data_IF_039511986419
#
_entry.id   IF_039511986419
#
_cell.length_a   1.000
_cell.length_b   1.000
_cell.length_c   1.000
_cell.angle_alpha   90.00
_cell.angle_beta   90.00
_cell.angle_gamma   90.00
#
_symmetry.space_group_name_H-M   'P 1'
#
loop_
_entity.id
_entity.type
_entity.pdbx_description
1 polymer ?
#
# COMPACT_ATOMS: atom_id res chain seq x y z
N UNK A 1 -30.23 -11.38 -28.40
CA UNK A 1 -29.30 -11.12 -28.81
C UNK A 1 -27.98 -11.40 -28.07
N UNK A 2 -27.24 -12.54 -27.55
CA UNK A 2 -26.38 -12.90 -26.15
C UNK A 2 -24.85 -11.96 -26.97
N UNK A 3 -24.15 -11.67 -25.67
CA UNK A 3 -23.16 -10.81 -25.51
C UNK A 3 -22.23 -11.26 -27.01
N UNK A 4 -21.36 -10.35 -27.89
CA UNK A 4 -20.62 -10.65 -28.87
C UNK A 4 -19.13 -10.97 -28.60
N UNK A 5 -18.84 -11.65 -28.97
CA UNK A 5 -17.26 -11.91 -28.41
C UNK A 5 -16.00 -11.06 -28.34
N UNK A 6 -16.85 -9.90 -29.07
CA UNK A 6 -16.20 -8.38 -28.82
C UNK A 6 -16.33 -7.41 -27.79
N UNK A 7 -17.40 -7.60 -27.29
CA UNK A 7 -18.29 -7.27 -26.01
C UNK A 7 -17.70 -7.93 -24.80
N UNK A 8 -17.57 -9.13 -24.94
CA UNK A 8 -16.57 -9.86 -23.82
C UNK A 8 -15.07 -9.47 -23.85
N UNK A 9 -14.41 -9.23 -24.97
CA UNK A 9 -13.16 -9.25 -24.71
C UNK A 9 -12.94 -7.69 -24.29
N UNK A 10 -13.78 -6.42 -25.05
CA UNK A 10 -13.44 -4.76 -24.09
C UNK A 10 -14.11 -4.68 -22.66
N UNK A 11 -15.30 -5.95 -22.29
CA UNK A 11 -15.50 -5.74 -20.86
C UNK A 11 -14.35 -6.03 -19.73
N UNK A 12 -13.35 -7.61 -20.19
CA UNK A 12 -12.26 -7.73 -19.85
C UNK A 12 -10.92 -6.93 -19.49
N UNK A 13 -10.75 -5.92 -20.67
CA UNK A 13 -10.19 -5.00 -20.91
C UNK A 13 -10.53 -3.48 -19.52
N UNK A 14 -11.54 -3.29 -19.36
CA UNK A 14 -12.06 -2.71 -18.69
C UNK A 14 -11.91 -2.94 -17.49
N UNK A 15 -12.18 -4.45 -16.72
CA UNK A 15 -12.18 -5.22 -16.06
C UNK A 15 -10.04 -4.60 -15.34
N UNK A 16 -9.45 -5.17 -16.39
CA UNK A 16 -8.01 -4.94 -15.92
C UNK A 16 -7.70 -3.72 -15.56
N UNK A 17 -8.05 -2.25 -16.36
CA UNK A 17 -8.01 -0.85 -16.05
C UNK A 17 -8.58 -0.48 -14.49
N UNK A 18 -9.58 -0.76 -14.21
CA UNK A 18 -10.06 -0.48 -13.39
C UNK A 18 -9.30 -1.16 -11.87
N UNK A 19 -8.55 -2.28 -12.23
CA UNK A 19 -7.51 -3.10 -11.26
C UNK A 19 -5.94 -2.02 -11.28
N UNK A 20 -5.66 -1.98 -12.52
CA UNK A 20 -4.57 -1.03 -12.24
C UNK A 20 -4.63 0.40 -11.72
N UNK A 21 -6.29 1.01 -12.24
CA UNK A 21 -6.35 2.20 -11.26
C UNK A 21 -6.14 1.79 -9.75
N UNK A 22 -7.05 0.81 -9.12
CA UNK A 22 -6.57 0.64 -7.67
C UNK A 22 -5.78 0.21 -7.60
N UNK A 23 -4.80 0.22 -8.19
CA UNK A 23 -3.26 -0.08 -7.95
C UNK A 23 -2.71 0.70 -7.74
N UNK A 24 -2.76 1.81 -8.37
CA UNK A 24 -2.10 3.23 -9.09
C UNK A 24 -2.29 3.74 -7.31
N UNK A 25 -3.79 4.12 -6.58
CA UNK A 25 -4.20 4.54 -5.73
C UNK A 25 -3.46 4.12 -4.43
N UNK A 26 -3.84 2.69 -4.26
CA UNK A 26 -2.88 1.73 -3.02
C UNK A 26 -1.71 2.47 -3.34
N UNK A 27 -0.95 2.40 -4.18
CA UNK A 27 0.59 2.57 -4.04
C UNK A 27 0.83 3.97 -3.72
N UNK A 28 -0.50 5.22 -4.28
CA UNK A 28 -0.11 6.65 -3.78
C UNK A 28 -0.25 6.62 -2.12
N UNK A 29 -1.29 6.37 -1.64
CA UNK A 29 -1.53 5.63 -0.02
C UNK A 29 -0.52 5.21 0.41
N UNK A 30 0.35 4.07 -0.08
CA UNK A 30 1.37 3.26 0.92
C UNK A 30 2.44 4.43 0.52
N UNK A 31 2.61 4.74 -0.36
CA UNK A 31 4.06 6.12 -0.24
C UNK A 31 3.80 7.09 1.05
N UNK A 32 2.68 7.38 1.17
CA UNK A 32 2.15 8.47 2.21
C UNK A 32 1.99 7.58 3.90
N UNK A 33 1.68 6.57 3.95
CA UNK A 33 1.45 5.53 5.26
C UNK A 33 2.99 5.95 5.78
N UNK A 34 3.77 5.39 5.02
CA UNK A 34 4.94 4.54 5.51
C UNK A 34 5.81 5.80 6.27
N UNK A 35 6.37 6.55 5.74
CA UNK A 35 6.55 7.67 6.47
C UNK A 35 6.06 8.41 7.30
N UNK A 36 4.63 8.47 7.63
CA UNK A 36 3.82 9.32 8.16
C UNK A 36 3.97 9.78 10.03
N UNK A 37 4.47 8.84 10.20
CA UNK A 37 5.31 8.82 12.42
C UNK A 37 6.42 9.00 11.96
N UNK A 38 7.52 8.43 11.00
CA UNK A 38 8.96 8.91 11.39
C UNK A 38 9.70 9.79 12.23
N UNK A 39 9.02 11.04 11.57
CA UNK A 39 9.40 12.15 12.59
C UNK A 39 9.37 12.30 13.79
N UNK A 40 8.10 11.97 13.67
CA UNK A 40 7.59 12.62 15.14
C UNK A 40 8.03 10.70 16.35
N UNK A 41 8.21 9.80 15.67
CA UNK A 41 8.40 8.86 16.05
C UNK A 41 10.33 8.79 16.84
N UNK A 42 10.96 9.34 15.69
CA UNK A 42 12.38 10.08 15.53
C UNK A 42 12.36 11.01 16.57
N UNK A 43 11.53 12.37 16.84
CA UNK A 43 11.70 13.17 17.88
C UNK A 43 11.04 12.85 19.32
N UNK A 44 10.59 11.65 19.48
CA UNK A 44 10.35 10.99 20.14
C UNK A 44 10.99 10.26 21.13
N UNK A 45 11.85 9.02 20.50
CA UNK A 45 12.45 7.97 20.77
C UNK A 45 14.54 8.60 21.91
N UNK A 46 14.95 9.71 21.05
CA UNK A 46 15.88 9.86 21.56
C UNK A 46 16.35 10.37 23.16
N UNK A 47 15.24 10.78 23.39
CA UNK A 47 14.87 11.62 25.29
C UNK A 47 14.88 10.39 26.09
N UNK A 48 15.09 8.50 25.44
CA UNK A 48 14.86 7.66 26.46
C UNK A 48 15.36 6.82 26.49
N UNK A 49 16.74 6.77 25.30
CA UNK A 49 18.14 6.56 25.18
C UNK A 49 18.93 7.18 26.20
N UNK A 50 19.25 8.59 25.99
CA UNK A 50 20.24 9.18 26.62
C UNK A 50 20.03 9.56 28.43
N UNK A 51 19.21 9.23 28.68
CA UNK A 51 18.76 8.60 30.11
C UNK A 51 19.97 8.12 30.49
N UNK A 52 19.67 6.61 30.00
CA UNK A 52 20.82 5.41 30.75
C UNK A 52 22.15 5.37 30.33
N UNK A 53 22.56 6.47 29.60
CA UNK A 53 23.85 6.95 29.14
C UNK A 53 25.02 8.04 29.39
N UNK A 54 24.13 8.79 30.41
CA UNK A 54 24.53 10.09 31.43
C UNK A 54 24.06 11.46 30.45
N UNK A 55 23.77 11.23 29.42
CA UNK A 55 23.63 12.32 28.29
C UNK A 55 22.79 13.33 28.08
N UNK A 56 22.31 13.78 28.68
CA UNK A 56 21.22 14.99 28.44
C UNK A 56 20.52 15.53 30.01
N UNK A 57 20.71 16.41 30.94
CA UNK A 57 20.17 16.94 31.51
C UNK A 57 19.38 18.20 30.97
N UNK A 58 19.42 18.03 29.53
CA UNK A 58 18.24 19.35 28.86
C UNK A 58 17.02 18.92 28.25
N UNK A 59 16.95 17.21 28.23
CA UNK A 59 15.32 16.33 27.49
C UNK A 59 13.84 16.62 28.67
N UNK A 60 13.89 17.67 27.86
CA UNK A 60 11.98 17.96 28.75
C UNK A 60 11.06 17.10 28.34
N UNK A 61 11.41 15.91 27.66
CA UNK A 61 10.34 14.77 27.30
C UNK A 61 10.73 13.10 28.11
N UNK A 62 10.40 12.89 29.44
CA UNK A 62 11.04 11.63 30.02
C UNK A 62 10.02 11.39 30.72
N UNK A 63 10.29 10.25 31.53
CA UNK A 63 9.68 9.98 32.66
C UNK A 63 8.34 8.96 31.73
N UNK A 64 7.91 8.25 33.23
CA UNK A 64 6.69 7.12 32.37
C UNK A 64 5.65 7.32 31.49
N UNK A 65 5.24 8.86 31.60
CA UNK A 65 4.08 9.00 30.63
C UNK A 65 4.50 9.49 29.30
N UNK A 66 5.74 10.06 29.23
CA UNK A 66 6.76 9.54 28.22
C UNK A 66 7.61 8.93 27.49
N UNK A 67 7.77 7.56 28.29
CA UNK A 67 8.05 6.27 27.87
C UNK A 67 6.41 5.65 26.69
N UNK A 68 5.33 5.67 27.78
CA UNK A 68 4.20 5.26 27.43
C UNK A 68 3.58 5.69 25.77
N UNK A 69 3.80 7.34 25.69
CA UNK A 69 3.45 8.17 24.65
C UNK A 69 4.17 7.58 23.42
N UNK A 70 5.52 7.43 23.72
CA UNK A 70 6.67 7.18 22.78
C UNK A 70 6.38 5.97 22.45
N UNK A 71 5.93 5.00 23.39
CA UNK A 71 5.52 3.45 23.03
C UNK A 71 4.23 3.20 22.22
N UNK A 72 3.32 3.85 22.79
CA UNK A 72 2.12 4.03 22.04
C UNK A 72 2.13 4.75 20.29
N UNK A 73 3.53 5.90 20.20
CA UNK A 73 3.28 6.66 18.56
C UNK A 73 4.30 5.10 17.98
N UNK A 74 5.44 5.00 18.51
CA UNK A 74 5.79 4.00 17.93
C UNK A 74 4.68 2.34 17.29
N UNK A 75 3.82 1.97 17.99
CA UNK A 75 3.11 1.11 17.94
C UNK A 75 2.21 1.84 16.73
N UNK A 76 1.92 2.55 16.64
CA UNK A 76 0.83 3.44 15.41
C UNK A 76 2.00 3.54 14.41
N UNK A 77 3.27 4.17 14.37
CA UNK A 77 3.93 4.01 13.01
C UNK A 77 3.78 2.49 12.73
N UNK A 78 4.03 1.55 13.82
CA UNK A 78 4.48 0.20 13.00
C UNK A 78 2.87 -0.23 11.92
N UNK A 79 1.67 0.32 12.92
CA UNK A 79 0.46 -0.36 11.94
C UNK A 79 0.29 0.52 10.59
N UNK A 80 0.46 1.75 10.58
CA UNK A 80 0.77 2.24 9.34
C UNK A 80 1.89 1.73 8.17
N UNK A 81 3.01 1.46 8.66
CA UNK A 81 3.82 0.55 8.23
C UNK A 81 3.63 -0.69 7.37
N UNK A 82 2.58 -1.54 8.10
CA UNK A 82 1.64 -2.58 7.79
C UNK A 82 0.72 -2.01 6.87
N UNK A 83 0.47 -1.08 7.14
CA UNK A 83 -0.93 -1.03 6.26
C UNK A 83 -0.16 -0.63 4.81
N UNK A 84 1.01 0.11 4.79
CA UNK A 84 1.79 0.23 3.86
C UNK A 84 2.08 -0.89 2.74
N UNK A 85 2.24 -1.91 3.65
CA UNK A 85 3.10 -2.83 3.10
C UNK A 85 1.88 -3.90 2.44
N UNK A 86 0.68 -3.97 3.12
CA UNK A 86 -0.28 -4.72 2.81
C UNK A 86 -0.84 -4.21 1.32
N UNK A 87 -1.23 -2.80 1.51
CA UNK A 87 -1.39 -2.52 0.27
C UNK A 87 -0.81 -2.59 -0.97
N UNK A 88 0.57 -2.32 -1.04
CA UNK A 88 1.74 -2.15 -1.83
C UNK A 88 1.53 -4.24 -2.06
N UNK A 89 1.32 -4.61 -1.41
CA UNK A 89 1.01 -6.09 -1.79
C UNK A 89 -0.16 -6.52 -2.83
N UNK A 90 -1.03 -5.41 -2.23
CA UNK A 90 -2.44 -5.69 -3.10
C UNK A 90 -2.34 -4.85 -4.76
N UNK A 91 -1.70 -3.93 -4.39
CA UNK A 91 -1.38 -3.23 -5.96
C UNK A 91 -0.60 -4.26 -6.80
N UNK A 92 0.33 -5.06 -6.26
CA UNK A 92 0.93 -6.07 -6.65
C UNK A 92 0.44 -7.26 -7.64
N UNK A 93 -0.84 -7.47 -6.54
CA UNK A 93 -2.03 -8.77 -7.12
C UNK A 93 -2.92 -8.09 -7.91
N UNK A 94 -3.55 -6.74 -7.64
CA UNK A 94 -4.43 -6.48 -9.21
C UNK A 94 -3.92 -6.36 -10.43
N UNK A 95 -2.09 -5.84 -10.17
CA UNK A 95 -1.57 -5.92 -11.51
C UNK A 95 -1.45 -7.42 -12.21
N UNK A 96 -1.32 -8.18 -11.65
CA UNK A 96 -0.82 -9.59 -12.19
C UNK A 96 -2.38 -10.22 -12.84
N UNK A 97 -3.39 -9.97 -11.85
CA UNK A 97 -4.48 -9.96 -12.66
C UNK A 97 -5.41 -8.87 -13.61
N UNK A 98 -4.68 -7.94 -13.65
CA UNK A 98 -5.34 -7.24 -14.91
C UNK A 98 -4.23 -8.00 -15.67
N UNK A 99 -3.40 -8.16 -16.23
CA UNK A 99 -2.19 -8.13 -17.16
C UNK A 99 -2.85 -10.09 -17.69
N UNK A 100 -3.57 -11.00 -16.55
CA UNK A 100 -4.33 -11.69 -16.67
C UNK A 100 -5.64 -11.54 -17.91
N UNK A 101 -5.99 -10.64 -17.32
CA UNK A 101 -7.30 -10.40 -17.79
C UNK A 101 -7.14 -9.70 -19.26
N UNK A 102 -6.09 -8.98 -19.20
CA UNK A 102 -5.42 -8.63 -20.68
C UNK A 102 -5.12 -9.51 -21.98
N UNK A 103 -4.74 -10.78 -21.16
CA UNK A 103 -4.39 -11.86 -22.05
C UNK A 103 -5.70 -12.67 -22.46
N UNK A 104 -6.39 -12.78 -21.38
CA UNK A 104 -8.19 -13.50 -21.83
C UNK A 104 -8.62 -12.46 -22.99
N UNK A 105 -8.27 -11.23 -22.54
CA UNK A 105 -9.58 -10.54 -23.97
C UNK A 105 -8.88 -10.40 -25.31
N UNK A 106 -7.27 -10.84 -25.21
CA UNK A 106 -6.53 -11.28 -26.55
C UNK A 106 -6.77 -12.43 -27.01
N UNK A 107 -6.93 -13.17 -26.23
CA UNK A 107 -7.06 -14.63 -26.87
C UNK A 107 -8.42 -14.34 -26.87
N UNK A 108 -10.19 -14.11 -26.81
CA UNK A 108 -10.83 -14.10 -27.26
C UNK A 108 -11.21 -13.34 -28.46
N UNK A 109 -10.28 -12.29 -28.72
CA UNK A 109 -10.75 -11.55 -29.55
C UNK A 109 -10.36 -12.42 -31.00
N UNK A 110 -9.10 -13.05 -31.01
CA UNK A 110 -8.73 -13.81 -31.43
C UNK A 110 -9.75 -15.10 -32.01
N UNK A 111 -9.85 -15.69 -31.24
CA UNK A 111 -10.90 -16.77 -31.16
C UNK A 111 -12.36 -16.66 -32.09
N UNK A 112 -12.59 -14.98 -31.77
CA UNK A 112 -13.78 -14.39 -32.93
C UNK A 112 -13.83 -14.23 -33.73
N UNK A 113 -12.03 -13.98 -34.69
CA UNK A 113 -11.86 -13.48 -36.08
C UNK A 113 -11.57 -14.98 -36.86
N UNK A 114 -11.71 -16.20 -36.25
CA UNK A 114 -11.17 -17.50 -37.46
C UNK A 114 -12.62 -18.37 -37.06
N UNK A 115 -13.48 -17.95 -36.44
CA UNK A 115 -14.71 -18.40 -37.00
C UNK A 115 -15.67 -17.42 -37.73
N UNK A 116 -15.19 -17.95 -39.64
CA UNK A 116 -16.37 -17.51 -40.88
C UNK A 116 -16.09 -18.05 -41.61
#
# INVERSE_FOLDING_TARGET
MGPTPGDDAAELKKRAERLRDCAREARALARRLGPYLDDAVKKATPRAAAFRTGGDEGAIWQGPFADECTAKLQQRQRVLSGMGTALLADATRWEGQADELDRQAEDKAKAGTGGS
#
